data_IF_548296361376
#
_entry.id   IF_548296361376
#
_cell.length_a   1.000
_cell.length_b   1.000
_cell.length_c   1.000
_cell.angle_alpha   90.00
_cell.angle_beta   90.00
_cell.angle_gamma   90.00
#
_symmetry.space_group_name_H-M   'P 1'
#
loop_
_entity.id
_entity.type
_entity.pdbx_description
1 polymer ?
#
# COMPACT_ATOMS: atom_id res chain seq x y z
N UNK A 1 -13.89 15.18 4.40
CA UNK A 1 -12.26 15.28 4.38
C UNK A 1 -11.33 15.34 3.27
N UNK A 2 -11.83 14.49 2.94
CA UNK A 2 -10.65 14.45 1.59
C UNK A 2 -10.90 15.56 0.57
N UNK A 3 -11.98 16.05 0.28
CA UNK A 3 -12.74 17.64 -0.50
C UNK A 3 -11.93 18.40 0.04
N UNK A 4 -11.11 18.48 1.18
CA UNK A 4 -10.65 19.84 1.83
C UNK A 4 -8.94 19.67 1.09
N UNK A 5 -8.24 18.62 0.95
CA UNK A 5 -7.30 18.75 0.06
C UNK A 5 -7.52 19.20 -1.59
N UNK A 6 -8.57 19.33 -1.59
CA UNK A 6 -8.59 19.82 -3.42
C UNK A 6 -7.76 18.71 -4.28
N UNK A 7 -7.78 17.44 -3.88
CA UNK A 7 -7.35 16.31 -4.71
C UNK A 7 -5.42 16.64 -4.57
N UNK A 8 -4.97 17.21 -4.03
CA UNK A 8 -3.55 17.35 -3.78
C UNK A 8 -2.93 16.36 -2.83
N UNK A 9 -2.41 15.44 -3.61
CA UNK A 9 -2.26 14.40 -2.02
C UNK A 9 -0.75 14.83 -1.34
N UNK A 10 -0.75 14.20 -0.27
CA UNK A 10 0.10 14.49 0.99
C UNK A 10 1.30 13.76 1.26
N UNK A 11 2.25 14.60 1.71
CA UNK A 11 3.14 14.16 2.18
C UNK A 11 3.74 13.06 3.65
N UNK A 12 2.63 13.94 4.45
CA UNK A 12 2.77 12.97 6.00
C UNK A 12 1.05 13.19 6.32
N UNK A 13 0.58 12.19 6.67
CA UNK A 13 -0.46 11.92 7.38
C UNK A 13 -0.35 11.94 9.21
N UNK A 14 -0.96 12.46 10.16
CA UNK A 14 -0.66 12.14 11.04
C UNK A 14 -2.21 12.52 11.89
N UNK A 15 -1.98 11.21 13.12
CA UNK A 15 -3.45 11.04 13.49
C UNK A 15 -3.17 10.86 14.72
N UNK A 16 -3.85 11.85 15.58
CA UNK A 16 -4.05 12.00 17.41
C UNK A 16 -5.31 11.24 17.81
N UNK A 17 -5.93 10.75 16.73
CA UNK A 17 -7.04 10.21 17.45
C UNK A 17 -7.31 9.70 18.78
N UNK A 18 -7.90 9.46 19.63
CA UNK A 18 -7.87 8.71 20.73
C UNK A 18 -10.09 8.35 20.76
N UNK A 19 -10.04 7.11 21.55
CA UNK A 19 -11.56 7.06 21.61
C UNK A 19 -12.08 7.75 22.96
N UNK A 20 -13.53 8.16 23.14
CA UNK A 20 -13.92 8.14 24.83
C UNK A 20 -13.21 6.92 25.84
N UNK A 21 -12.67 6.89 26.91
CA UNK A 21 -11.81 6.30 27.17
C UNK A 21 -13.17 5.44 28.17
N UNK A 22 -13.21 4.61 28.05
CA UNK A 22 -14.53 3.51 28.93
C UNK A 22 -14.39 2.93 29.92
N UNK A 23 -12.23 3.12 30.27
CA UNK A 23 -11.96 2.92 31.99
C UNK A 23 -11.17 0.88 31.67
N UNK A 24 -11.96 0.38 30.19
CA UNK A 24 -11.43 -1.43 30.06
C UNK A 24 -10.88 -1.28 29.01
N UNK A 25 -9.35 -1.53 29.76
CA UNK A 25 -8.23 -1.13 28.66
C UNK A 25 -8.02 -2.00 27.45
N UNK A 26 -8.93 -3.05 27.66
CA UNK A 26 -9.10 -4.25 26.39
C UNK A 26 -9.62 -3.27 25.54
N UNK A 27 -10.94 -2.99 26.17
CA UNK A 27 -12.09 -2.27 25.22
C UNK A 27 -11.29 -1.02 24.19
N UNK A 28 -10.39 0.00 25.41
CA UNK A 28 -10.21 1.22 24.47
C UNK A 28 -9.04 0.73 23.83
N UNK A 29 -8.21 -0.35 24.06
CA UNK A 29 -7.17 -0.95 23.08
C UNK A 29 -7.69 -1.28 21.65
N UNK A 30 -9.13 -2.16 21.74
CA UNK A 30 -9.49 -2.48 20.65
C UNK A 30 -10.13 -1.33 19.81
N UNK A 31 -11.06 -0.28 20.00
CA UNK A 31 -11.51 0.63 19.82
C UNK A 31 -10.62 1.73 19.33
N UNK A 32 -9.02 2.11 19.65
CA UNK A 32 -7.62 2.87 19.41
C UNK A 32 -7.73 2.61 18.33
N UNK A 33 -7.33 1.31 17.99
CA UNK A 33 -6.65 -0.02 16.87
C UNK A 33 -7.70 0.09 15.87
N UNK A 34 -9.08 0.63 15.77
CA UNK A 34 -10.03 0.69 14.50
C UNK A 34 -9.67 1.95 14.28
N UNK A 35 -9.17 3.09 14.65
CA UNK A 35 -9.33 4.34 14.66
C UNK A 35 -7.77 4.68 13.37
N UNK A 36 -6.48 3.68 14.15
CA UNK A 36 -5.73 3.56 13.50
C UNK A 36 -5.73 3.08 11.76
N UNK A 37 -6.69 2.08 11.97
CA UNK A 37 -6.91 1.43 10.64
C UNK A 37 -8.13 2.15 9.93
N UNK A 38 -9.34 3.26 10.40
CA UNK A 38 -9.69 4.57 9.76
C UNK A 38 -8.00 5.30 9.46
N UNK A 39 -7.34 5.76 9.87
CA UNK A 39 -6.21 6.61 10.00
C UNK A 39 -5.75 5.89 8.46
N UNK A 40 -5.11 4.75 8.89
CA UNK A 40 -4.10 3.78 7.40
C UNK A 40 -5.34 3.73 6.13
N UNK A 41 -6.44 3.86 5.95
CA UNK A 41 -6.79 3.65 4.92
C UNK A 41 -7.27 5.04 4.38
N UNK A 42 -7.23 5.97 5.12
CA UNK A 42 -7.41 7.79 4.97
C UNK A 42 -5.78 7.59 4.36
N UNK A 43 -4.94 7.62 4.44
CA UNK A 43 -3.47 7.92 4.21
C UNK A 43 -3.20 7.04 2.68
N UNK A 44 -4.10 5.78 2.81
CA UNK A 44 -3.86 4.82 1.36
C UNK A 44 -4.47 5.55 0.08
N UNK A 45 -5.31 6.68 0.42
CA UNK A 45 -6.08 7.58 -0.53
C UNK A 45 -5.39 8.82 -0.91
N UNK A 46 -4.98 9.27 -0.23
CA UNK A 46 -4.18 10.73 0.15
C UNK A 46 -2.87 10.73 0.16
N UNK A 47 -2.12 9.67 0.38
CA UNK A 47 -0.43 9.93 0.42
C UNK A 47 0.31 10.08 -0.71
N UNK A 48 1.32 10.53 -1.24
CA UNK A 48 2.25 10.27 -2.26
C UNK A 48 3.27 9.42 -1.79
N UNK A 49 3.36 8.44 -3.08
CA UNK A 49 4.80 7.37 -3.18
C UNK A 49 5.99 8.10 -2.01
N UNK A 50 5.87 7.90 -1.38
CA UNK A 50 7.02 7.63 -0.48
C UNK A 50 6.60 8.68 1.41
N UNK A 51 5.43 8.89 0.47
CA UNK A 51 4.70 9.70 1.81
C UNK A 51 4.79 8.79 3.79
N UNK A 52 4.50 9.43 4.38
CA UNK A 52 4.09 9.24 5.84
C UNK A 52 2.90 8.76 6.72
N UNK A 53 2.86 8.24 7.58
CA UNK A 53 1.89 8.20 8.19
C UNK A 53 2.24 7.82 10.28
N UNK A 54 1.68 8.62 10.71
CA UNK A 54 1.98 8.32 12.43
C UNK A 54 0.60 8.44 12.98
N UNK A 55 0.28 7.41 13.65
CA UNK A 55 -1.00 7.25 14.73
C UNK A 55 -0.45 7.09 15.94
N UNK A 56 -1.08 7.54 17.09
CA UNK A 56 -1.33 7.67 18.18
C UNK A 56 -2.57 5.84 18.68
N UNK A 57 -1.85 5.58 19.19
CA UNK A 57 -1.90 3.52 19.49
C UNK A 57 -2.05 3.90 21.31
N UNK A 58 -2.76 2.45 21.96
CA UNK A 58 -2.31 2.70 23.54
C UNK A 58 -1.17 1.43 22.88
N UNK A 59 -0.22 0.53 23.73
CA UNK A 59 0.35 -0.59 23.70
C UNK A 59 -0.69 -2.19 24.26
N UNK A 60 -0.23 -2.43 23.82
CA UNK A 60 -1.67 -3.89 23.40
C UNK A 60 -1.55 -4.98 22.60
N UNK A 61 -2.26 -5.92 22.24
CA UNK A 61 -2.31 -7.26 21.81
C UNK A 61 -2.13 -7.44 20.23
N UNK A 62 -3.22 -6.49 19.85
CA UNK A 62 -3.36 -6.15 18.31
C UNK A 62 -2.33 -5.36 17.26
N UNK A 63 -1.36 -5.08 18.20
CA UNK A 63 -0.73 -4.03 17.81
C UNK A 63 0.48 -4.92 16.68
N UNK A 64 0.71 -6.16 17.06
CA UNK A 64 1.52 -6.78 15.72
C UNK A 64 1.04 -6.95 14.58
N UNK A 65 -0.63 -6.88 14.69
CA UNK A 65 -1.53 -7.27 13.04
C UNK A 65 -1.41 -5.93 12.50
N UNK A 66 -1.29 -4.79 13.05
CA UNK A 66 -1.66 -3.62 12.48
C UNK A 66 -0.04 -3.15 12.16
N UNK A 67 0.94 -3.38 12.55
CA UNK A 67 2.29 -3.35 11.82
C UNK A 67 2.47 -4.51 10.73
N UNK A 68 1.86 -5.44 10.63
CA UNK A 68 1.80 -6.44 9.65
C UNK A 68 0.83 -5.82 8.30
N UNK A 69 -0.05 -5.35 8.51
CA UNK A 69 -1.08 -4.86 7.44
C UNK A 69 -0.34 -3.45 7.24
N UNK A 70 0.02 -2.81 7.90
CA UNK A 70 0.86 -1.75 7.54
C UNK A 70 1.89 -1.85 6.69
N UNK A 71 2.80 -2.60 7.30
CA UNK A 71 4.08 -3.02 6.41
C UNK A 71 3.70 -3.52 4.91
N UNK A 72 2.29 -4.12 4.55
CA UNK A 72 1.83 -3.89 3.31
C UNK A 72 2.06 -3.00 2.09
N UNK A 73 1.86 -1.58 2.50
CA UNK A 73 1.49 -0.53 2.08
C UNK A 73 2.61 0.61 2.25
N UNK A 74 3.90 0.03 3.57
CA UNK A 74 4.75 0.74 3.70
C UNK A 74 5.85 -0.20 4.11
N UNK A 75 7.12 0.68 3.45
CA UNK A 75 8.31 -0.07 3.24
C UNK A 75 9.03 -0.16 4.89
N UNK A 76 8.66 0.45 5.81
CA UNK A 76 9.29 0.53 7.05
C UNK A 76 8.42 0.94 8.61
N UNK A 77 7.65 -0.26 9.36
CA UNK A 77 6.28 0.38 10.25
C UNK A 77 7.36 0.26 11.83
N UNK A 78 7.50 1.58 12.25
CA UNK A 78 8.13 1.35 13.46
C UNK A 78 6.81 1.85 14.92
N UNK A 79 7.08 1.12 16.00
CA UNK A 79 6.35 1.42 17.41
C UNK A 79 7.81 2.17 18.11
N UNK A 80 7.21 3.44 18.30
CA UNK A 80 7.95 4.71 19.29
C UNK A 80 7.26 5.00 20.47
N UNK A 81 7.95 5.26 21.70
CA UNK A 81 7.01 5.78 22.28
C UNK A 81 7.96 6.96 23.30
N UNK A 82 6.86 8.12 22.76
CA UNK A 82 8.15 9.32 22.86
C UNK A 82 8.15 9.54 24.23
N UNK A 83 9.61 10.38 24.44
CA UNK A 83 10.31 10.50 25.41
C UNK A 83 9.73 11.65 26.75
N UNK A 84 9.15 12.27 25.84
CA UNK A 84 8.17 13.21 26.72
C UNK A 84 7.26 12.62 27.78
N UNK A 85 6.52 11.42 27.44
CA UNK A 85 5.31 10.31 27.81
C UNK A 85 5.91 10.51 29.44
N UNK A 86 5.45 10.09 30.32
CA UNK A 86 5.34 9.73 31.54
C UNK A 86 5.03 8.11 31.73
N UNK A 87 6.19 7.54 32.47
CA UNK A 87 6.70 6.54 32.61
C UNK A 87 5.26 5.47 32.71
N UNK A 88 4.23 5.81 33.30
CA UNK A 88 2.98 5.24 33.30
C UNK A 88 1.98 5.34 32.27
N UNK A 89 2.21 6.12 31.30
CA UNK A 89 1.46 5.99 29.74
C UNK A 89 1.43 4.63 29.11
N UNK A 90 0.29 4.12 28.88
CA UNK A 90 0.48 2.54 27.81
C UNK A 90 0.68 3.62 26.53
N UNK A 91 0.69 4.89 25.84
CA UNK A 91 0.87 5.68 24.42
C UNK A 91 1.88 5.21 23.73
N UNK A 92 1.59 4.93 22.23
CA UNK A 92 2.95 4.45 21.21
C UNK A 92 2.51 5.24 20.42
N UNK A 93 2.98 5.50 19.46
CA UNK A 93 3.01 5.67 18.12
C UNK A 93 3.22 4.74 17.06
N UNK A 94 2.68 4.34 15.99
CA UNK A 94 3.01 3.44 14.97
C UNK A 94 3.99 4.65 13.71
N UNK A 95 4.55 4.76 13.44
CA UNK A 95 5.42 5.44 12.59
C UNK A 95 5.92 4.54 11.13
N UNK A 96 4.99 4.83 10.33
CA UNK A 96 4.74 4.01 8.98
C UNK A 96 5.62 4.86 7.84
N UNK A 97 6.68 4.71 7.22
CA UNK A 97 7.70 5.27 6.57
C UNK A 97 7.42 4.80 5.49
N UNK A 98 7.68 5.38 4.27
CA UNK A 98 7.68 5.91 2.57
C UNK A 98 6.84 4.65 1.91
N UNK A 99 5.55 5.17 1.76
CA UNK A 99 4.15 5.00 0.83
C UNK A 99 4.55 4.06 -0.12
N UNK A 100 4.10 2.72 -0.23
CA UNK A 100 4.65 1.74 -1.92
C UNK A 100 3.71 2.62 -2.55
N UNK A 101 2.58 3.34 -2.80
CA UNK A 101 1.19 3.31 -3.10
C UNK A 101 0.50 2.15 -3.88
N UNK A 102 -0.03 2.55 -4.43
CA UNK A 102 -1.39 1.89 -5.11
C UNK A 102 -0.73 1.23 -5.96
N UNK A 103 0.16 -0.16 -6.02
CA UNK A 103 -0.05 -0.83 -7.52
C UNK A 103 -0.97 -1.12 -8.05
N UNK A 104 -1.50 -0.97 -9.06
CA UNK A 104 -2.48 -1.71 -9.94
C UNK A 104 -2.17 -2.99 -10.35
N UNK A 105 -3.23 -3.99 -9.71
CA UNK A 105 -2.69 -5.68 -10.45
C UNK A 105 -1.82 -5.38 -12.17
N UNK A 106 -0.69 -5.64 -11.94
CA UNK A 106 -0.14 -6.02 -13.64
C UNK A 106 -1.42 -6.79 -14.30
N UNK A 107 -1.75 -6.21 -15.11
CA UNK A 107 -3.05 -7.14 -16.22
C UNK A 107 -1.26 -7.75 -17.51
N UNK A 108 -1.04 -8.65 -17.13
CA UNK A 108 -0.15 -9.64 -18.36
C UNK A 108 -0.52 -9.30 -19.33
N UNK A 109 0.13 -8.85 -20.09
CA UNK A 109 0.17 -8.94 -21.46
C UNK A 109 0.97 -10.37 -21.61
N UNK A 110 0.43 -11.27 -22.30
CA UNK A 110 0.42 -12.29 -22.76
C UNK A 110 0.01 -11.98 -24.68
N UNK A 111 1.16 -11.34 -24.58
CA UNK A 111 1.43 -11.58 -26.02
C UNK A 111 2.75 -11.98 -26.64
N UNK A 112 1.51 -13.76 -26.61
CA UNK A 112 2.37 -15.00 -27.26
C UNK A 112 2.72 -15.08 -29.23
N UNK A 113 3.99 -14.05 -29.12
CA UNK A 113 4.54 -14.06 -30.50
C UNK A 113 4.71 -15.41 -31.12
N UNK A 114 3.55 -15.53 -32.53
CA UNK A 114 3.91 -17.00 -33.36
C UNK A 114 4.14 -16.56 -34.46
N UNK A 115 5.96 -15.81 -34.58
CA UNK A 115 6.22 -15.81 -35.89
C UNK A 115 6.67 -17.46 -35.93
N UNK A 116 5.97 -18.39 -36.58
CA UNK A 116 6.38 -19.56 -37.22
C UNK A 116 5.86 -20.15 -37.87
N UNK A 117 5.34 -19.52 -39.51
CA UNK A 117 5.14 -20.12 -40.76
C UNK A 117 5.81 -19.51 -42.23
N UNK A 118 7.16 -19.10 -41.84
CA UNK A 118 7.54 -18.77 -43.31
C UNK A 118 8.26 -19.83 -43.89
N UNK A 119 8.11 -21.16 -44.57
CA UNK A 119 8.30 -22.18 -44.94
C UNK A 119 8.81 -21.71 -46.58
N UNK A 120 9.91 -21.40 -46.86
CA UNK A 120 10.62 -21.53 -48.18
C UNK A 120 9.79 -21.38 -49.41
N UNK A 121 10.44 -20.24 -50.31
CA UNK A 121 10.46 -19.85 -51.44
C UNK A 121 11.93 -20.87 -51.94
N UNK A 122 11.56 -21.87 -53.22
CA UNK A 122 12.12 -22.96 -53.69
C UNK A 122 11.69 -22.93 -54.57
N UNK A 123 11.74 -21.82 -55.96
CA UNK A 123 12.57 -22.42 -57.76
C UNK A 123 11.08 -23.42 -58.14
N UNK A 124 10.71 -22.91 -59.30
CA UNK A 124 11.15 -22.66 -60.76
C UNK A 124 9.97 -22.24 -61.76
N UNK A 125 10.45 -21.53 -62.48
CA UNK A 125 10.15 -21.11 -63.51
C UNK A 125 10.85 -21.63 -64.73
N UNK A 126 10.30 -21.18 -66.17
CA UNK A 126 10.54 -21.81 -67.46
C UNK A 126 9.67 -22.95 -67.75
N UNK A 127 8.82 -22.94 -68.54
CA UNK A 127 9.06 -22.57 -69.85
C UNK A 127 8.92 -23.47 -71.05
N UNK A 128 7.76 -23.53 -71.91
CA UNK A 128 7.47 -23.44 -73.34
C UNK A 128 8.83 -24.55 -74.28
N UNK A 129 7.69 -25.27 -74.28
CA UNK A 129 8.18 -26.24 -75.99
C UNK A 129 6.84 -27.06 -76.61
N UNK A 130 6.64 -26.02 -77.81
CA UNK A 130 4.91 -26.58 -78.94
C UNK A 130 6.38 -26.94 -80.30
N UNK A 131 6.14 -27.84 -80.49
CA UNK A 131 5.82 -28.65 -81.84
C UNK A 131 7.00 -29.70 -82.48
N UNK A 132 6.77 -30.91 -82.93
CA UNK A 132 6.92 -31.43 -84.31
C UNK A 132 8.60 -30.70 -84.73
#
# INVERSE_FOLDING_TARGET
MIAALNGRPVNVVLSDMAPSASGIKSMDHSNIIKLCYSALTFAKETSVRGGSLVMKAFDGSESKQLVTDAKTVYEAVHIMRPQASRKESSEIFFVCLRYKGITPPQQGTDEHNSDIQNVRTHDNDSGSDRSL
#
